data_IF_028370102633
#
_entry.id   IF_028370102633
#
_cell.length_a   1.000
_cell.length_b   1.000
_cell.length_c   1.000
_cell.angle_alpha   90.00
_cell.angle_beta   90.00
_cell.angle_gamma   90.00
#
_symmetry.space_group_name_H-M   'P 1'
#
loop_
_entity.id
_entity.type
_entity.pdbx_description
1 polymer ?
#
# COMPACT_ATOMS: atom_id res chain seq x y z
N UNK A 1 11.43 3.71 24.50
CA UNK A 1 11.12 3.65 22.92
C UNK A 1 11.74 2.82 21.91
N UNK A 2 11.91 1.74 21.83
CA UNK A 2 13.11 1.30 20.72
C UNK A 2 12.58 1.97 19.35
N UNK A 3 13.83 1.90 19.03
CA UNK A 3 13.90 2.60 17.28
C UNK A 3 13.30 1.72 16.66
N UNK A 4 12.72 1.76 15.10
CA UNK A 4 12.06 0.82 14.32
C UNK A 4 12.17 1.23 12.77
N UNK A 5 12.63 0.73 12.35
CA UNK A 5 13.21 0.63 10.97
C UNK A 5 12.04 0.37 9.74
N UNK A 6 11.65 1.35 9.19
CA UNK A 6 10.30 0.83 7.91
C UNK A 6 10.99 1.51 6.34
N UNK A 7 10.56 -0.03 5.86
CA UNK A 7 10.24 0.77 3.81
C UNK A 7 8.93 1.19 3.48
N UNK A 8 9.22 2.35 3.40
CA UNK A 8 8.44 3.03 2.24
C UNK A 8 8.74 3.02 1.10
N UNK A 9 7.49 2.44 0.21
CA UNK A 9 7.28 3.03 -1.30
C UNK A 9 6.02 3.83 -1.93
N UNK A 10 6.41 4.74 -2.86
CA UNK A 10 5.50 5.58 -2.97
C UNK A 10 5.30 5.66 -4.75
N UNK A 11 4.30 5.21 -5.08
CA UNK A 11 4.21 5.02 -6.70
C UNK A 11 2.94 6.56 -6.93
N UNK A 12 3.83 7.04 -8.28
CA UNK A 12 2.84 8.27 -8.86
C UNK A 12 2.91 8.10 -9.93
N UNK A 13 1.21 8.26 -10.68
CA UNK A 13 0.80 7.82 -12.58
C UNK A 13 0.41 9.43 -12.39
N UNK A 14 0.89 9.93 -13.70
CA UNK A 14 0.13 11.14 -14.35
C UNK A 14 -1.42 11.58 -14.59
N UNK A 15 -1.82 9.63 -15.23
CA UNK A 15 -2.73 9.46 -15.63
C UNK A 15 -3.26 7.85 -15.65
N UNK A 16 -4.33 8.04 -15.23
CA UNK A 16 -4.73 6.45 -14.91
C UNK A 16 -6.22 5.83 -16.28
N UNK A 17 -5.45 5.56 -17.69
CA UNK A 17 -6.19 5.98 -18.81
C UNK A 17 -6.46 4.41 -18.52
N UNK A 18 -6.15 3.37 -17.62
CA UNK A 18 -6.19 1.77 -18.45
C UNK A 18 -6.88 1.25 -16.43
N UNK A 19 -7.81 0.58 -16.61
CA UNK A 19 -7.96 0.08 -15.20
C UNK A 19 -7.14 -1.40 -14.91
N UNK A 20 -6.65 -1.66 -15.96
CA UNK A 20 -5.53 -2.47 -14.98
C UNK A 20 -4.21 -2.22 -14.80
N UNK A 21 -4.07 -0.75 -15.14
CA UNK A 21 -2.83 -0.17 -14.39
C UNK A 21 -2.99 0.77 -13.42
N UNK A 22 -3.98 0.10 -12.33
CA UNK A 22 -4.77 0.71 -11.06
C UNK A 22 -3.45 1.27 -10.03
N UNK A 23 -3.01 2.11 -9.75
CA UNK A 23 -1.50 1.99 -9.10
C UNK A 23 -1.42 0.82 -7.83
N UNK A 24 -2.83 0.73 -7.19
CA UNK A 24 -3.20 -0.05 -5.93
C UNK A 24 -2.61 -1.06 -6.15
N UNK A 25 -2.88 -2.08 -7.50
CA UNK A 25 -2.69 -3.16 -8.01
C UNK A 25 -1.49 -3.33 -7.71
N UNK A 26 -0.45 -2.29 -8.66
CA UNK A 26 0.59 -2.59 -8.74
C UNK A 26 1.30 -2.28 -7.60
N UNK A 27 1.15 -1.51 -6.57
CA UNK A 27 2.26 -1.33 -5.00
C UNK A 27 1.62 -2.93 -4.43
N UNK A 28 0.59 -3.75 -4.43
CA UNK A 28 0.27 -4.86 -3.95
C UNK A 28 1.35 -6.20 -4.61
N UNK A 29 1.48 -6.09 -6.21
CA UNK A 29 2.46 -6.92 -6.54
C UNK A 29 3.86 -6.39 -5.90
N UNK A 30 4.28 -5.15 -5.85
CA UNK A 30 5.41 -5.15 -5.11
C UNK A 30 6.09 -5.63 -3.73
N UNK A 31 4.90 -5.72 -3.18
CA UNK A 31 4.95 -5.76 -1.91
C UNK A 31 4.95 -7.46 -1.79
N UNK A 32 4.31 -8.37 -2.75
CA UNK A 32 4.35 -9.65 -2.30
C UNK A 32 5.32 -9.87 -3.64
N UNK A 33 6.08 -9.79 -4.62
CA UNK A 33 7.51 -9.74 -4.90
C UNK A 33 8.71 -9.65 -3.97
N UNK A 34 8.60 -8.26 -2.88
CA UNK A 34 9.37 -8.08 -1.93
C UNK A 34 9.69 -9.34 -0.53
N UNK A 35 8.05 -9.77 -0.77
CA UNK A 35 8.24 -10.70 0.58
C UNK A 35 8.57 -12.40 -0.16
N UNK A 36 8.19 -12.53 -1.20
CA UNK A 36 9.11 -13.40 -2.04
C UNK A 36 10.29 -13.69 -2.40
N UNK A 37 11.04 -12.23 -2.60
CA UNK A 37 12.80 -12.23 -3.27
C UNK A 37 12.74 -12.54 -1.34
N UNK A 38 12.58 -12.17 -0.47
CA UNK A 38 12.95 -12.41 1.09
C UNK A 38 12.54 -13.34 1.84
N UNK A 39 11.69 -14.47 1.34
CA UNK A 39 11.56 -15.26 1.49
C UNK A 39 10.49 -15.39 2.79
N UNK A 40 9.83 -14.22 3.20
CA UNK A 40 9.12 -14.41 4.17
C UNK A 40 7.59 -15.13 4.14
N UNK A 41 7.28 -15.11 3.00
CA UNK A 41 5.75 -16.25 2.88
C UNK A 41 4.93 -15.66 2.15
N UNK A 42 3.64 -16.01 2.34
CA UNK A 42 2.55 -15.96 2.01
C UNK A 42 1.73 -14.55 2.31
N UNK A 43 1.51 -13.45 1.65
CA UNK A 43 0.87 -12.18 1.82
C UNK A 43 -0.42 -12.45 2.01
N UNK A 44 -0.77 -11.75 2.72
CA UNK A 44 -2.38 -11.47 2.44
C UNK A 44 -2.60 -9.88 2.96
N UNK A 45 -3.86 -10.19 2.72
CA UNK A 45 -4.69 -8.37 2.30
C UNK A 45 -5.85 -7.94 3.41
N UNK A 46 -5.66 -7.52 4.08
CA UNK A 46 -6.57 -7.33 4.89
C UNK A 46 -7.77 -5.77 4.53
N UNK A 47 -9.00 -5.95 4.67
CA UNK A 47 -9.43 -4.78 5.23
C UNK A 47 -8.84 -3.56 6.43
N UNK A 48 -8.57 -2.39 5.74
CA UNK A 48 -8.31 -1.35 6.71
C UNK A 48 -8.95 0.06 6.55
N UNK A 49 -9.29 0.94 7.54
CA UNK A 49 -10.02 2.08 7.80
C UNK A 49 -8.88 3.23 7.88
N UNK A 50 -7.85 3.47 7.43
CA UNK A 50 -6.93 4.48 7.84
C UNK A 50 -7.55 5.94 7.06
N UNK A 51 -7.74 6.88 8.23
CA UNK A 51 -8.21 8.33 7.44
C UNK A 51 -7.28 9.28 6.23
N UNK A 52 -5.96 8.54 6.30
CA UNK A 52 -5.22 9.36 5.30
C UNK A 52 -5.07 8.40 3.81
N UNK A 53 -5.78 7.58 4.11
CA UNK A 53 -5.89 6.84 2.51
C UNK A 53 -7.62 6.84 1.90
N UNK A 54 -7.79 6.57 0.64
CA UNK A 54 -8.74 6.34 0.00
C UNK A 54 -9.39 5.05 0.71
N UNK A 55 -11.16 5.57 0.99
CA UNK A 55 -11.84 4.17 1.65
C UNK A 55 -11.63 2.70 0.92
N UNK A 56 -11.57 2.97 -0.54
CA UNK A 56 -11.82 1.49 -1.36
C UNK A 56 -10.43 0.98 -1.28
N UNK A 57 -9.19 1.90 -1.22
CA UNK A 57 -7.90 1.34 -1.76
C UNK A 57 -6.95 1.55 -1.14
N UNK A 58 -7.04 0.97 -0.06
CA UNK A 58 -6.30 0.47 0.71
C UNK A 58 -6.10 -0.61 2.15
N UNK A 59 -5.38 -1.23 2.44
CA UNK A 59 -5.62 -2.97 3.10
C UNK A 59 -4.33 -2.60 4.46
N UNK A 60 -4.53 -3.25 5.46
CA UNK A 60 -3.62 -3.94 5.81
C UNK A 60 -2.39 -4.87 5.25
N UNK A 61 -1.43 -5.34 5.57
CA UNK A 61 -0.66 -6.44 4.48
C UNK A 61 -0.27 -7.17 5.96
N UNK A 62 -0.49 -8.44 5.84
CA UNK A 62 -0.03 -9.66 6.44
C UNK A 62 0.79 -10.73 6.29
N UNK A 63 1.56 -11.73 6.81
CA UNK A 63 2.27 -12.65 6.74
C UNK A 63 1.32 -13.44 7.42
N UNK A 64 1.13 -14.40 6.94
CA UNK A 64 0.50 -15.11 8.39
C UNK A 64 -0.80 -14.15 9.04
N UNK A 65 -0.15 -14.75 10.49
CA UNK A 65 -1.14 -13.70 11.51
C UNK A 65 -0.54 -12.04 11.76
N UNK A 66 0.48 -12.17 11.22
CA UNK A 66 1.38 -10.91 12.33
C UNK A 66 1.19 -9.79 10.60
N UNK A 67 0.49 -8.48 11.09
CA UNK A 67 0.46 -7.28 10.67
C UNK A 67 1.87 -6.75 10.46
N UNK A 68 2.59 -6.96 8.94
CA UNK A 68 3.85 -5.98 8.67
C UNK A 68 3.86 -4.63 8.47
N UNK A 69 2.69 -4.26 7.81
CA UNK A 69 2.41 -3.04 7.28
C UNK A 69 1.00 -2.37 6.78
N UNK A 70 0.90 -2.11 5.66
CA UNK A 70 0.05 -1.17 4.71
C UNK A 70 0.26 -0.54 3.57
N UNK A 71 -1.03 -0.69 2.83
CA UNK A 71 -0.61 -0.31 1.24
C UNK A 71 -2.11 0.54 1.05
N UNK A 72 -1.89 1.52 0.54
CA UNK A 72 -2.65 2.45 0.39
C UNK A 72 -2.71 3.48 -0.81
N UNK A 73 -3.68 4.01 -1.58
CA UNK A 73 -3.38 5.19 -2.34
C UNK A 73 -3.95 6.55 -1.21
N UNK A 74 -3.44 7.34 -1.29
CA UNK A 74 -3.82 8.51 -0.35
C UNK A 74 -5.63 9.01 -0.61
N UNK A 75 -6.25 9.52 0.47
CA UNK A 75 -7.33 10.07 -0.12
C UNK A 75 -6.82 11.45 -0.73
N UNK A 76 -8.06 11.55 -1.67
CA UNK A 76 -8.20 12.60 -2.66
C UNK A 76 -8.38 14.02 -1.83
N UNK A 77 -9.08 14.15 -0.80
CA UNK A 77 -9.03 15.63 -0.17
C UNK A 77 -7.67 15.87 0.67
N UNK A 78 -6.76 14.85 0.81
CA UNK A 78 -5.25 15.19 1.15
C UNK A 78 -4.38 15.60 0.31
N UNK A 79 -4.70 14.96 -1.44
CA UNK A 79 -3.70 15.56 -2.21
C UNK A 79 -4.66 16.77 -2.97
N UNK A 80 -5.91 17.47 -2.68
CA UNK A 80 -6.31 18.51 -3.19
C UNK A 80 -5.61 20.22 -1.75
N UNK A 81 -5.51 19.72 -0.66
CA UNK A 81 -5.03 20.50 0.49
C UNK A 81 -3.89 20.58 0.15
N UNK A 82 -2.82 19.60 -0.33
CA UNK A 82 -1.68 19.58 -1.03
C UNK A 82 -0.88 19.83 -1.96
N UNK A 83 -1.94 20.25 -2.95
CA UNK A 83 -2.22 21.07 -4.36
C UNK A 83 -1.12 19.51 -5.34
N UNK A 84 -1.54 18.20 -4.89
CA UNK A 84 -0.53 17.49 -5.53
C UNK A 84 -1.38 16.25 -6.49
#
# INVERSE_FOLDING_TARGET
MSEQTELGVMLYQKNVDQWNKDPILEAKNIVRMLAKELELGTVSFEKSAFSQYHPKKQALVKIGDVAIGFVGALHPLILQNNKI
#
